data_IF_894849844371
#
_entry.id   IF_894849844371
#
_cell.length_a   1.000
_cell.length_b   1.000
_cell.length_c   1.000
_cell.angle_alpha   90.00
_cell.angle_beta   90.00
_cell.angle_gamma   90.00
#
_symmetry.space_group_name_H-M   'P 1'
#
loop_
_entity.id
_entity.type
_entity.pdbx_description
1 polymer ?
#
# COMPACT_ATOMS: atom_id res chain seq x y z
N UNK A 1 8.76 5.74 -18.81
CA UNK A 1 8.78 4.97 -17.08
C UNK A 1 8.07 6.00 -16.40
N UNK A 2 7.00 5.07 -15.98
CA UNK A 2 6.12 5.08 -14.85
C UNK A 2 5.77 5.29 -13.76
N UNK A 3 5.64 5.76 -12.18
CA UNK A 3 5.82 5.38 -11.05
C UNK A 3 4.77 5.69 -10.79
N UNK A 4 3.49 4.89 -9.94
CA UNK A 4 2.71 5.43 -9.19
C UNK A 4 3.13 5.34 -7.70
N UNK A 5 1.87 6.39 -7.52
CA UNK A 5 2.46 7.27 -6.02
C UNK A 5 0.83 7.15 -4.85
N UNK A 6 0.73 6.74 -4.19
CA UNK A 6 -0.16 6.61 -3.02
C UNK A 6 -0.15 7.13 -1.39
N UNK A 7 -0.65 7.46 -0.76
CA UNK A 7 -0.52 7.63 0.70
C UNK A 7 -1.94 7.66 1.40
N UNK A 8 -1.79 8.26 2.72
CA UNK A 8 -2.93 7.70 3.54
C UNK A 8 -4.01 7.25 3.31
N UNK A 9 -4.21 5.68 3.25
CA UNK A 9 -5.28 5.01 2.68
C UNK A 9 -5.99 4.75 3.84
N UNK A 10 -5.98 4.96 4.65
CA UNK A 10 -6.45 4.50 5.96
C UNK A 10 -7.29 3.42 6.28
N UNK A 11 -7.49 2.39 5.67
CA UNK A 11 -8.84 1.33 5.48
C UNK A 11 -9.11 1.85 4.71
N UNK A 12 -9.65 2.30 3.82
CA UNK A 12 -10.58 2.84 2.60
C UNK A 12 -10.19 1.77 1.07
N UNK A 13 -10.58 0.47 1.82
CA UNK A 13 -10.60 -0.35 0.83
C UNK A 13 -11.00 0.00 -0.71
N UNK A 14 -12.34 0.74 -0.64
CA UNK A 14 -12.47 0.77 -2.04
C UNK A 14 -11.67 1.52 -2.76
N UNK A 15 -11.26 2.84 -2.09
CA UNK A 15 -10.28 3.21 -3.12
C UNK A 15 -8.91 2.57 -3.54
N UNK A 16 -8.58 1.66 -2.18
CA UNK A 16 -6.83 0.77 -2.69
C UNK A 16 -7.49 0.37 -4.14
N UNK A 17 -8.68 -0.98 -4.08
CA UNK A 17 -9.25 -1.47 -5.25
C UNK A 17 -9.10 -0.70 -6.02
N UNK A 18 -9.57 0.66 -6.75
CA UNK A 18 -9.32 1.47 -7.38
C UNK A 18 -8.13 2.05 -7.83
N UNK A 19 -7.10 2.19 -7.26
CA UNK A 19 -5.93 2.48 -7.23
C UNK A 19 -5.07 1.23 -7.51
N UNK A 20 -5.20 0.30 -7.20
CA UNK A 20 -4.78 -1.10 -7.56
C UNK A 20 -4.98 -1.45 -8.98
N UNK A 21 -6.66 -1.30 -9.50
CA UNK A 21 -6.68 -1.39 -10.83
C UNK A 21 -6.45 -0.44 -12.00
N UNK A 22 -6.25 0.61 -11.06
CA UNK A 22 -5.85 2.17 -12.36
C UNK A 22 -4.36 1.71 -12.36
N UNK A 23 -3.73 1.33 -11.51
CA UNK A 23 -1.71 1.31 -11.89
C UNK A 23 -1.59 -0.27 -12.55
N UNK A 24 -2.26 -1.03 -11.80
CA UNK A 24 -2.61 -2.55 -12.73
C UNK A 24 -2.76 -2.37 -14.51
N UNK A 25 -3.40 -1.04 -15.00
CA UNK A 25 -4.00 -0.60 -16.06
C UNK A 25 -3.13 0.09 -17.11
N UNK A 26 -2.02 1.12 -16.21
CA UNK A 26 -1.06 2.59 -16.27
C UNK A 26 -0.07 1.96 -16.99
N UNK A 27 0.52 0.55 -17.04
CA UNK A 27 2.05 0.29 -17.35
C UNK A 27 3.10 0.99 -16.54
N UNK A 28 2.86 0.93 -15.37
CA UNK A 28 3.64 1.20 -13.90
C UNK A 28 4.72 0.15 -13.70
N UNK A 29 6.09 0.95 -13.82
CA UNK A 29 7.28 0.33 -13.56
C UNK A 29 7.37 0.21 -11.48
N UNK A 30 6.45 0.52 -10.74
CA UNK A 30 6.75 0.27 -9.32
C UNK A 30 5.64 1.48 -8.88
N UNK A 31 5.00 1.20 -7.89
CA UNK A 31 4.05 1.82 -7.07
C UNK A 31 4.62 2.06 -5.53
N UNK A 32 4.74 3.55 -5.18
CA UNK A 32 5.31 3.81 -3.93
C UNK A 32 3.81 4.16 -3.04
N UNK A 33 3.91 3.77 -1.52
CA UNK A 33 3.09 4.04 -0.52
C UNK A 33 3.95 4.87 0.20
N UNK A 34 3.50 6.34 0.81
CA UNK A 34 4.17 7.00 1.67
C UNK A 34 3.53 7.16 2.94
N UNK A 35 3.22 6.25 3.69
CA UNK A 35 2.39 5.80 4.95
C UNK A 35 1.21 5.68 4.94
N UNK A 36 0.58 5.62 6.24
CA UNK A 36 -0.64 5.43 6.61
C UNK A 36 -1.48 4.45 6.06
N UNK A 37 -1.15 3.52 6.13
CA UNK A 37 -1.98 2.20 5.01
C UNK A 37 -2.97 1.85 6.20
N UNK A 38 -2.89 1.76 7.22
CA UNK A 38 -3.53 1.48 8.56
C UNK A 38 -4.10 -0.65 8.76
N UNK A 39 -4.15 -1.16 9.67
CA UNK A 39 -4.56 -2.60 9.59
C UNK A 39 -4.04 -3.33 8.69
N UNK A 40 -3.23 -4.58 8.86
CA UNK A 40 -3.28 -5.74 8.00
C UNK A 40 -3.91 -6.28 6.57
N UNK A 41 -5.28 -5.67 7.18
CA UNK A 41 -6.41 -6.53 6.46
C UNK A 41 -6.34 -5.69 5.44
N UNK A 42 -5.99 -3.93 4.93
CA UNK A 42 -6.00 -3.10 3.71
C UNK A 42 -5.25 -3.25 3.28
N UNK A 43 -3.57 -3.25 3.44
CA UNK A 43 -2.59 -3.94 2.85
C UNK A 43 -3.19 -4.82 2.00
N UNK A 44 -3.73 -6.03 2.32
CA UNK A 44 -4.03 -7.41 1.72
C UNK A 44 -4.50 -7.24 0.23
N UNK A 45 -4.89 -5.75 0.15
CA UNK A 45 -5.30 -5.36 -1.38
C UNK A 45 -4.29 -5.05 -2.04
N UNK A 46 -3.40 -4.41 -1.76
CA UNK A 46 -2.19 -3.87 -2.76
C UNK A 46 -1.25 -5.05 -3.48
N UNK A 47 -1.43 -6.47 -2.59
CA UNK A 47 -0.91 -7.37 -3.21
C UNK A 47 -1.16 -8.27 -4.04
N UNK A 48 -2.39 -7.56 -4.84
CA UNK A 48 -3.01 -7.19 -6.17
C UNK A 48 -2.49 -6.36 -6.98
N UNK A 49 -1.20 -6.00 -7.16
CA UNK A 49 -0.66 -5.36 -7.81
C UNK A 49 0.20 -5.68 -8.59
N UNK A 50 0.19 -5.52 -9.92
CA UNK A 50 1.27 -6.54 -11.03
C UNK A 50 2.37 -6.29 -11.10
N UNK A 51 2.90 -4.99 -9.88
CA UNK A 51 4.09 -4.65 -10.14
C UNK A 51 5.02 -4.26 -8.95
N UNK A 52 5.80 -4.24 -8.42
CA UNK A 52 6.08 -3.84 -7.55
C UNK A 52 5.59 -2.96 -6.76
N UNK A 53 5.37 -3.22 -5.29
CA UNK A 53 5.03 -1.76 -4.08
C UNK A 53 6.23 -1.63 -3.37
N UNK A 54 6.92 -0.33 -3.36
CA UNK A 54 7.80 0.06 -2.38
C UNK A 54 6.57 0.94 -0.93
N UNK A 55 7.27 0.34 0.02
CA UNK A 55 6.53 1.16 0.76
C UNK A 55 7.17 1.59 2.29
N UNK A 56 6.81 2.92 2.98
CA UNK A 56 7.31 3.30 4.02
C UNK A 56 5.99 3.15 5.28
N UNK A 57 6.55 3.44 6.27
CA UNK A 57 5.50 3.38 7.69
C UNK A 57 5.32 5.13 7.78
N UNK A 58 4.00 4.76 8.37
CA UNK A 58 3.17 6.19 8.48
C UNK A 58 3.26 6.19 10.33
N UNK A 59 3.43 7.19 10.68
CA UNK A 59 2.95 7.67 12.07
C UNK A 59 1.35 7.44 12.36
N UNK A 60 1.07 7.04 11.82
CA UNK A 60 -0.30 5.96 12.00
C UNK A 60 -0.70 4.58 12.53
N UNK A 61 0.74 4.20 11.30
CA UNK A 61 0.94 2.47 11.36
C UNK A 61 0.76 1.62 12.55
N UNK A 62 0.09 1.74 13.28
CA UNK A 62 0.42 1.11 14.69
C UNK A 62 0.63 -0.52 15.07
N UNK A 63 0.53 -0.92 14.03
CA UNK A 63 0.67 -2.49 13.80
C UNK A 63 2.01 -2.58 12.63
N UNK A 64 3.60 -2.59 13.25
CA UNK A 64 5.03 -2.58 12.64
C UNK A 64 5.27 -4.01 13.13
N UNK A 65 6.25 -4.54 12.34
CA UNK A 65 6.74 -6.34 13.26
C UNK A 65 7.56 -5.94 14.17
N UNK A 66 7.83 -4.70 14.51
CA UNK A 66 8.49 -4.40 15.47
C UNK A 66 8.36 -4.39 16.96
N UNK A 67 6.70 -4.48 16.84
CA UNK A 67 5.38 -4.28 17.60
C UNK A 67 4.63 -5.62 17.81
N UNK A 68 5.27 -6.64 17.15
CA UNK A 68 5.10 -7.88 18.19
C UNK A 68 6.18 -8.54 18.90
N UNK A 69 5.69 -8.95 19.84
CA UNK A 69 7.08 -9.83 20.36
C UNK A 69 7.37 -11.33 19.90
N UNK A 70 7.08 -11.77 19.03
CA UNK A 70 6.84 -12.91 18.72
C UNK A 70 7.65 -13.02 17.30
N UNK A 71 8.48 -11.17 16.79
CA UNK A 71 9.10 -11.57 15.59
C UNK A 71 10.95 -11.82 15.94
#
# INVERSE_FOLDING_TARGET
MKIGIVADSHDNVPAIKKAVEYFNKSNISFVIHAGDYIAPFSVKEFLKLKTKLLGVFGNNDGESPEDDPVS
#
